data_IF_212128836276
#
_entry.id   IF_212128836276
#
_cell.length_a   1.000
_cell.length_b   1.000
_cell.length_c   1.000
_cell.angle_alpha   90.00
_cell.angle_beta   90.00
_cell.angle_gamma   90.00
#
_symmetry.space_group_name_H-M   'P 1'
#
loop_
_entity.id
_entity.type
_entity.pdbx_description
1 polymer ?
#
# COMPACT_ATOMS: atom_id res chain seq x y z
N UNK A 1 18.21 7.61 4.62
CA UNK A 1 17.48 8.03 5.97
C UNK A 1 16.16 7.24 6.55
N UNK A 2 15.10 7.40 5.38
CA UNK A 2 13.74 6.89 5.97
C UNK A 2 13.98 5.35 5.60
N UNK A 3 14.85 4.59 4.54
CA UNK A 3 14.84 3.59 4.98
C UNK A 3 15.21 3.23 6.72
N UNK A 4 16.53 3.71 7.22
CA UNK A 4 16.75 2.92 8.86
C UNK A 4 15.54 3.53 9.72
N UNK A 5 14.43 4.62 9.60
CA UNK A 5 13.47 4.69 10.14
C UNK A 5 12.30 3.29 9.83
N UNK A 6 12.28 3.04 8.51
CA UNK A 6 11.36 1.92 8.11
C UNK A 6 11.69 0.66 8.82
N UNK A 7 13.19 0.52 8.74
CA UNK A 7 13.43 -1.02 9.32
C UNK A 7 13.53 -0.50 10.67
N UNK A 8 14.07 0.46 11.69
CA UNK A 8 13.43 0.73 12.78
C UNK A 8 12.06 0.34 13.64
N UNK A 9 11.45 1.17 12.49
CA UNK A 9 9.77 0.68 12.95
C UNK A 9 9.21 -0.45 12.89
N UNK A 10 9.65 -1.41 11.74
CA UNK A 10 9.40 -2.79 11.10
C UNK A 10 9.65 -3.59 12.29
N UNK A 11 11.47 -3.39 12.93
CA UNK A 11 11.77 -3.94 13.84
C UNK A 11 11.28 -3.65 15.20
N UNK A 12 10.68 -2.66 15.81
CA UNK A 12 9.80 -2.55 16.80
C UNK A 12 8.69 -3.09 16.81
N UNK A 13 8.26 -3.14 15.67
CA UNK A 13 6.70 -3.52 15.96
C UNK A 13 7.32 -5.06 16.03
N UNK A 14 7.63 -5.67 14.72
CA UNK A 14 7.65 -7.32 15.44
C UNK A 14 8.65 -7.44 17.02
N UNK A 15 9.14 -6.98 17.56
CA UNK A 15 9.43 -7.21 18.82
C UNK A 15 8.21 -7.02 20.00
N UNK A 16 6.91 -5.55 19.30
CA UNK A 16 6.31 -5.48 19.76
C UNK A 16 4.95 -6.64 19.65
N UNK A 17 5.15 -7.67 18.68
CA UNK A 17 4.59 -8.64 18.52
C UNK A 17 4.94 -9.84 19.46
N UNK A 18 6.15 -9.91 19.15
CA UNK A 18 6.78 -10.91 19.63
C UNK A 18 6.72 -10.93 21.06
N UNK A 19 6.81 -9.66 21.82
CA UNK A 19 6.78 -9.60 23.41
C UNK A 19 5.35 -9.66 23.84
N UNK A 20 4.34 -8.97 23.14
CA UNK A 20 2.92 -9.28 23.29
C UNK A 20 2.52 -10.85 23.16
N UNK A 21 2.97 -11.66 22.31
CA UNK A 21 2.50 -13.14 21.98
C UNK A 21 3.56 -14.11 23.66
N UNK A 22 4.40 -13.52 23.76
CA UNK A 22 5.04 -14.04 24.67
C UNK A 22 4.34 -13.86 26.53
N UNK A 23 4.28 -12.75 26.89
CA UNK A 23 3.64 -12.37 28.04
C UNK A 23 1.80 -12.32 28.17
N UNK A 24 1.22 -12.67 26.62
CA UNK A 24 0.00 -12.40 26.86
C UNK A 24 -0.12 -14.21 26.48
N UNK A 25 0.26 -15.01 27.20
CA UNK A 25 -0.10 -16.41 27.26
C UNK A 25 -1.21 -17.07 28.02
N UNK A 26 -2.05 -15.65 28.25
CA UNK A 26 -3.49 -15.87 28.59
C UNK A 26 -4.63 -16.20 27.26
N UNK A 27 -5.33 -17.86 27.63
CA UNK A 27 -5.52 -18.29 26.76
C UNK A 27 -6.95 -17.16 26.41
N UNK A 28 -6.88 -16.31 25.08
CA UNK A 28 -8.32 -15.61 24.69
C UNK A 28 -9.30 -16.63 24.19
N UNK A 29 -10.47 -16.60 24.88
CA UNK A 29 -11.84 -17.10 24.25
C UNK A 29 -12.20 -16.53 23.17
N UNK A 30 -12.14 -17.15 21.63
CA UNK A 30 -12.77 -16.84 20.63
C UNK A 30 -13.99 -17.25 20.95
N UNK A 31 -15.38 -17.36 21.12
CA UNK A 31 -16.95 -17.58 20.43
C UNK A 31 -16.80 -17.41 19.25
N UNK A 32 -16.39 -18.34 18.59
CA UNK A 32 -16.85 -18.20 16.87
C UNK A 32 -18.30 -18.49 17.06
N UNK A 33 -19.12 -17.77 16.24
CA UNK A 33 -20.63 -17.35 16.37
C UNK A 33 -21.67 -18.02 16.44
N UNK A 34 -21.38 -19.37 16.34
CA UNK A 34 -21.89 -20.89 16.88
C UNK A 34 -21.36 -22.30 17.45
N UNK A 35 -19.91 -21.82 17.34
CA UNK A 35 -19.21 -23.27 17.70
C UNK A 35 -18.57 -23.16 18.57
N UNK A 36 -17.87 -23.58 19.71
CA UNK A 36 -17.45 -24.14 20.73
C UNK A 36 -16.48 -23.20 20.74
N UNK A 37 -15.90 -22.83 22.07
CA UNK A 37 -15.04 -21.80 22.40
C UNK A 37 -13.46 -22.80 22.46
N UNK A 38 -12.92 -22.32 21.45
CA UNK A 38 -11.30 -22.84 21.46
C UNK A 38 -10.54 -21.44 22.02
N UNK A 39 -9.65 -22.10 23.30
CA UNK A 39 -8.45 -21.35 23.82
C UNK A 39 -7.52 -20.99 22.38
N UNK A 40 -7.29 -19.68 22.17
CA UNK A 40 -6.02 -18.87 21.19
C UNK A 40 -5.54 -18.53 21.92
N UNK A 41 -4.12 -18.63 21.96
CA UNK A 41 -3.24 -18.01 22.38
C UNK A 41 -3.46 -16.48 21.92
N UNK A 42 -3.13 -15.10 22.85
CA UNK A 42 -3.52 -13.91 22.01
C UNK A 42 -2.59 -13.53 21.27
N UNK A 43 -1.13 -14.23 20.71
CA UNK A 43 -0.14 -13.64 20.25
C UNK A 43 -0.92 -14.32 18.78
N UNK A 44 -1.57 -15.05 18.61
CA UNK A 44 -1.79 -15.82 17.46
C UNK A 44 -3.42 -14.91 16.69
N UNK A 45 -4.38 -14.79 17.40
CA UNK A 45 -5.07 -13.89 17.10
C UNK A 45 -4.03 -12.60 16.65
N UNK A 46 -3.47 -11.97 17.43
CA UNK A 46 -2.46 -10.64 17.06
C UNK A 46 -1.50 -10.73 15.54
N UNK A 47 -1.06 -12.52 15.31
CA UNK A 47 -0.47 -12.40 14.02
C UNK A 47 -1.34 -12.60 12.96
N UNK A 48 -2.46 -13.25 13.02
CA UNK A 48 -3.57 -13.29 12.11
C UNK A 48 -4.07 -11.51 11.93
N UNK A 49 -4.32 -11.09 12.38
CA UNK A 49 -5.14 -9.36 12.75
C UNK A 49 -3.70 -8.76 11.65
N UNK A 50 -2.69 -8.59 12.08
CA UNK A 50 -1.29 -7.85 11.94
C UNK A 50 -1.02 -8.54 10.44
N UNK A 51 -1.82 -9.73 9.73
CA UNK A 51 -1.32 -10.21 8.89
C UNK A 51 -2.40 -9.80 7.69
N UNK A 52 -3.71 -9.82 8.18
CA UNK A 52 -4.80 -9.80 7.35
C UNK A 52 -4.56 -8.03 7.18
N UNK A 53 -4.24 -7.22 8.30
CA UNK A 53 -3.99 -5.67 7.79
C UNK A 53 -3.04 -5.22 6.72
N UNK A 54 -1.99 -6.12 7.21
CA UNK A 54 -1.07 -5.86 6.08
C UNK A 54 -1.15 -6.48 4.51
N UNK A 55 -2.01 -7.58 4.05
CA UNK A 55 -2.23 -7.95 3.11
C UNK A 55 -3.41 -6.67 2.32
N UNK A 56 -4.12 -6.28 3.59
CA UNK A 56 -5.10 -5.42 2.84
C UNK A 56 -4.46 -3.99 2.55
N UNK A 57 -3.51 -3.56 3.28
CA UNK A 57 -2.93 -2.23 2.90
C UNK A 57 -2.03 -2.18 1.84
N UNK A 58 -1.61 -3.93 1.39
CA UNK A 58 -0.77 -3.74 -0.06
C UNK A 58 -2.01 -4.30 -1.05
N UNK A 59 -3.21 -4.94 -1.01
CA UNK A 59 -4.25 -4.59 -1.66
C UNK A 59 -4.40 -3.21 -2.41
N UNK A 60 -5.11 -2.13 -1.59
CA UNK A 60 -5.56 -1.10 -1.66
C UNK A 60 -4.20 -0.23 -2.14
N UNK A 61 -2.66 -0.45 -2.17
CA UNK A 61 -1.64 0.46 -2.67
C UNK A 61 -1.67 -0.46 -4.80
N UNK A 62 -2.13 -1.57 -4.49
CA UNK A 62 -2.57 -1.75 -6.05
C UNK A 62 -3.31 -1.25 -6.34
N UNK A 63 -4.65 -1.54 -5.84
CA UNK A 63 -5.35 -0.54 -6.28
C UNK A 63 -5.68 0.79 -6.78
N UNK A 64 -4.70 1.76 -5.58
CA UNK A 64 -4.50 2.70 -5.93
C UNK A 64 -3.50 3.29 -7.44
N UNK A 65 -2.66 2.19 -7.19
CA UNK A 65 -1.75 2.47 -8.33
C UNK A 65 -2.35 2.38 -9.93
N UNK A 66 -2.95 1.07 -10.05
CA UNK A 66 -3.99 0.66 -11.48
C UNK A 66 -5.18 2.27 -11.30
N UNK A 67 -5.96 2.80 -10.42
CA UNK A 67 -6.65 3.92 -10.40
C UNK A 67 -5.93 5.48 -11.15
N UNK A 68 -4.56 5.12 -10.57
CA UNK A 68 -3.84 6.55 -11.06
C UNK A 68 -2.88 6.42 -12.00
N UNK A 69 -3.35 5.30 -13.30
CA UNK A 69 -2.91 5.66 -14.72
C UNK A 69 -3.75 6.15 -15.74
N UNK A 70 -3.69 7.42 -15.49
CA UNK A 70 -4.06 9.19 -16.14
C UNK A 70 -2.91 9.02 -17.38
N UNK A 71 -3.73 8.76 -18.74
CA UNK A 71 -2.41 9.04 -20.01
C UNK A 71 -2.45 10.08 -19.81
N UNK A 72 -1.08 11.11 -18.96
CA UNK A 72 -0.65 12.59 -19.40
C UNK A 72 0.52 12.17 -19.94
N UNK A 73 0.53 11.70 -21.56
CA UNK A 73 1.62 12.12 -22.01
C UNK A 73 0.69 12.25 -23.69
N UNK A 74 -0.06 13.26 -24.09
CA UNK A 74 -0.53 13.77 -25.42
C UNK A 74 -0.65 14.80 -25.39
N UNK A 75 0.20 16.02 -24.80
CA UNK A 75 0.09 17.37 -25.34
C UNK A 75 1.93 17.63 -25.38
N UNK A 76 2.20 17.00 -26.18
CA UNK A 76 3.84 17.68 -26.90
C UNK A 76 3.68 17.53 -28.47
N UNK A 77 2.72 17.66 -29.42
CA UNK A 77 2.79 18.21 -30.54
C UNK A 77 1.75 19.30 -30.99
N UNK A 78 2.25 20.25 -29.90
CA UNK A 78 1.92 21.82 -30.79
C UNK A 78 2.86 22.84 -31.07
N UNK A 79 4.10 22.01 -31.65
CA UNK A 79 4.84 22.50 -32.07
C UNK A 79 5.55 21.80 -33.04
N UNK A 80 4.73 22.08 -34.70
CA UNK A 80 4.94 21.66 -35.99
C UNK A 80 3.99 22.25 -36.93
N UNK A 81 4.02 23.66 -37.44
CA UNK A 81 3.22 23.74 -38.39
C UNK A 81 2.34 25.47 -38.61
N UNK A 82 3.92 26.26 -38.19
CA UNK A 82 4.15 27.61 -38.73
C UNK A 82 5.00 27.94 -39.17
N UNK A 83 5.45 27.21 -40.07
CA UNK A 83 6.28 27.29 -41.38
C UNK A 83 6.37 27.72 -42.63
N UNK A 84 5.13 27.52 -43.13
CA UNK A 84 4.70 27.23 -44.43
C UNK A 84 3.41 28.50 -44.76
N UNK A 85 3.06 29.45 -44.06
CA UNK A 85 2.48 30.73 -44.74
C UNK A 85 3.14 32.07 -44.43
N UNK A 86 4.52 32.57 -45.55
CA UNK A 86 4.93 33.64 -45.15
C UNK A 86 5.72 33.73 -46.47
N UNK A 87 6.40 32.50 -47.90
CA UNK A 87 7.11 32.82 -48.61
C UNK A 87 6.24 32.87 -49.91
N UNK A 88 4.64 33.45 -49.86
CA UNK A 88 3.98 34.09 -50.47
C UNK A 88 3.73 35.33 -50.61
N UNK A 89 4.54 36.07 -50.09
CA UNK A 89 4.30 37.75 -50.25
C UNK A 89 5.40 38.38 -50.55
N UNK A 90 5.63 37.87 -51.32
CA UNK A 90 6.43 38.24 -52.44
C UNK A 90 6.07 38.13 -53.90
N UNK A 91 5.54 38.91 -54.32
CA UNK A 91 5.99 39.03 -55.79
C UNK A 91 4.58 39.37 -56.79
N UNK A 92 4.11 41.06 -56.17
CA UNK A 92 3.86 41.90 -57.60
C UNK A 92 3.92 43.24 -56.23
#
# INVERSE_FOLDING_TARGET
MLNLLLSSLLSFWIATIAILSVQNATPVTLRFFSLQSVQLPAGLVLAFSTGIGAISMAALQVIWEVTQSSPDELLDDEDLGNDEEKDSAEDW
#
